data_IF_462271409046
#
_entry.id   IF_462271409046
#
_cell.length_a   1.000
_cell.length_b   1.000
_cell.length_c   1.000
_cell.angle_alpha   90.00
_cell.angle_beta   90.00
_cell.angle_gamma   90.00
#
_symmetry.space_group_name_H-M   'P 1'
#
loop_
_entity.id
_entity.type
_entity.pdbx_description
1 polymer ?
#
# COMPACT_ATOMS: atom_id res chain seq x y z
N UNK A 1 15.55 14.10 30.19
CA UNK A 1 14.57 13.17 29.66
C UNK A 1 15.24 12.85 28.44
N UNK A 2 15.54 11.74 28.33
CA UNK A 2 16.61 10.73 27.76
C UNK A 2 15.99 10.34 26.79
N UNK A 3 15.73 10.50 25.28
CA UNK A 3 15.36 9.78 24.20
C UNK A 3 15.86 9.01 24.06
N UNK A 4 15.52 8.01 23.34
CA UNK A 4 16.13 6.68 23.21
C UNK A 4 16.35 6.72 21.95
N UNK A 5 17.50 6.68 21.63
CA UNK A 5 18.25 7.56 20.32
C UNK A 5 19.03 6.58 19.32
N UNK A 6 18.79 5.06 20.03
CA UNK A 6 19.78 4.17 19.08
C UNK A 6 18.81 3.16 19.10
N UNK A 7 17.89 3.10 18.46
CA UNK A 7 16.92 1.89 17.99
C UNK A 7 16.73 2.29 16.53
N UNK A 8 17.73 1.77 15.60
CA UNK A 8 17.39 1.77 14.20
C UNK A 8 16.11 1.81 13.89
N UNK A 9 15.49 2.88 13.30
CA UNK A 9 14.20 2.68 12.47
C UNK A 9 13.98 2.03 11.14
N UNK A 10 13.03 0.69 11.49
CA UNK A 10 12.92 -0.15 10.33
C UNK A 10 12.83 0.52 9.34
N UNK A 11 13.64 0.32 8.37
CA UNK A 11 13.76 0.83 7.06
C UNK A 11 12.84 0.33 6.13
N UNK A 12 11.34 0.66 5.74
CA UNK A 12 11.02 -0.49 4.89
C UNK A 12 11.34 -1.00 3.80
N UNK A 13 11.94 -2.14 4.19
CA UNK A 13 12.73 -2.94 2.95
C UNK A 13 11.95 -2.48 1.22
N UNK A 14 13.34 -2.90 0.17
CA UNK A 14 12.03 -2.38 -1.16
C UNK A 14 11.47 -3.78 -1.53
N UNK A 15 10.19 -3.25 -2.09
CA UNK A 15 9.09 -4.45 -2.40
C UNK A 15 9.85 -5.44 -3.29
N UNK A 16 9.46 -7.29 -2.56
CA UNK A 16 9.75 -7.80 -3.64
C UNK A 16 9.39 -7.73 -5.11
N UNK A 17 10.53 -7.93 -5.96
CA UNK A 17 9.80 -8.15 -7.24
C UNK A 17 9.01 -9.40 -7.63
N UNK A 18 8.26 -9.55 -7.07
CA UNK A 18 7.27 -10.71 -7.28
C UNK A 18 7.00 -10.11 -9.07
N UNK A 19 6.44 -11.16 -9.74
CA UNK A 19 6.48 -11.05 -11.04
C UNK A 19 4.86 -10.48 -11.49
N UNK A 20 4.67 -9.18 -11.95
CA UNK A 20 3.53 -8.05 -12.29
C UNK A 20 3.22 -9.47 -13.62
N UNK A 21 2.67 -10.08 -12.76
CA UNK A 21 1.25 -10.80 -13.84
C UNK A 21 0.64 -9.06 -14.31
N UNK A 22 0.37 -9.00 -15.53
CA UNK A 22 -0.67 -8.00 -16.31
C UNK A 22 -1.62 -7.52 -15.22
N UNK A 23 -1.74 -6.88 -15.04
CA UNK A 23 -3.11 -6.15 -13.64
C UNK A 23 -3.64 -5.81 -14.80
N UNK A 24 -4.74 -6.95 -14.55
CA UNK A 24 -6.20 -6.50 -15.32
C UNK A 24 -6.87 -5.47 -15.00
N UNK A 25 -7.16 -4.50 -15.21
CA UNK A 25 -7.55 -3.03 -14.91
C UNK A 25 -9.13 -3.31 -14.49
N UNK A 26 -9.38 -3.47 -13.29
CA UNK A 26 -10.51 -3.64 -12.81
C UNK A 26 -10.88 -2.67 -11.55
N UNK A 27 -11.47 -1.62 -12.39
CA UNK A 27 -12.00 -0.18 -11.47
C UNK A 27 -12.26 -1.06 -10.25
N UNK A 28 -13.02 -2.13 -10.08
CA UNK A 28 -13.77 -2.55 -8.93
C UNK A 28 -12.92 -3.30 -7.79
N UNK A 29 -11.24 -3.29 -7.96
CA UNK A 29 -10.35 -3.83 -7.26
C UNK A 29 -9.48 -2.39 -6.68
N UNK A 30 -9.92 -1.12 -7.49
CA UNK A 30 -9.73 -0.19 -7.08
C UNK A 30 -10.79 0.00 -5.81
N UNK A 31 -12.32 0.47 -6.31
CA UNK A 31 -13.10 0.55 -5.50
C UNK A 31 -13.18 -0.68 -3.84
N UNK A 32 -12.31 -1.57 -4.18
CA UNK A 32 -12.11 -2.39 -2.69
C UNK A 32 -11.62 -1.91 -1.99
N UNK A 33 -10.59 -1.64 -2.28
CA UNK A 33 -9.21 -1.04 -1.87
C UNK A 33 -9.63 0.20 -1.09
N UNK A 34 -9.93 0.91 -1.55
CA UNK A 34 -10.28 2.52 -1.26
C UNK A 34 -11.04 1.82 -0.39
N UNK A 35 -12.43 0.85 -0.38
CA UNK A 35 -13.19 1.08 0.31
C UNK A 35 -12.78 0.50 1.84
N UNK A 36 -11.92 -0.08 1.68
CA UNK A 36 -11.08 -1.03 3.10
C UNK A 36 -10.10 0.17 3.85
N UNK A 37 -10.28 1.52 2.98
CA UNK A 37 -9.80 2.08 3.89
C UNK A 37 -10.65 3.04 4.89
N UNK A 38 -12.26 2.62 5.11
CA UNK A 38 -13.04 2.96 5.69
C UNK A 38 -12.95 2.37 7.28
N UNK A 39 -12.80 3.26 8.09
CA UNK A 39 -12.51 2.74 9.79
C UNK A 39 -11.37 2.67 10.21
N UNK A 40 -10.09 3.36 9.15
CA UNK A 40 -9.04 3.37 9.83
C UNK A 40 -8.62 3.96 11.39
N UNK A 41 -9.54 4.74 10.89
CA UNK A 41 -9.31 5.53 13.11
C UNK A 41 -9.64 4.32 14.50
N UNK A 42 -9.99 3.65 13.93
CA UNK A 42 -10.86 2.51 14.70
C UNK A 42 -9.41 1.29 14.74
N UNK A 43 -8.52 1.63 14.41
CA UNK A 43 -7.49 0.61 14.03
C UNK A 43 -6.10 1.22 14.73
N UNK A 44 -5.09 0.16 15.27
CA UNK A 44 -3.62 1.13 15.81
C UNK A 44 -3.49 1.40 14.56
N UNK A 45 -2.62 1.98 14.47
CA UNK A 45 -1.57 3.13 13.84
C UNK A 45 -0.89 1.98 12.68
N UNK A 46 -0.01 1.44 13.64
CA UNK A 46 0.77 -0.14 12.46
C UNK A 46 0.29 -0.71 11.27
N UNK A 47 -1.42 -0.56 11.53
CA UNK A 47 -2.14 -1.36 10.34
C UNK A 47 -2.78 -0.54 9.39
N UNK A 48 -2.42 0.85 9.58
CA UNK A 48 -2.47 1.75 8.87
C UNK A 48 -1.17 1.67 7.60
N UNK A 49 -0.78 1.57 7.60
CA UNK A 49 0.21 1.64 6.70
C UNK A 49 0.40 0.28 5.92
N UNK A 50 -0.04 -0.65 6.11
CA UNK A 50 -0.58 -1.84 5.43
C UNK A 50 -1.73 -1.78 4.61
N UNK A 51 -2.90 -1.05 5.54
CA UNK A 51 -3.98 -0.56 4.03
C UNK A 51 -3.69 0.50 3.30
N UNK A 52 -2.74 1.40 3.47
CA UNK A 52 -2.63 2.54 2.83
C UNK A 52 -1.26 1.77 1.25
N UNK A 53 -0.67 0.66 2.06
CA UNK A 53 0.15 0.20 1.10
C UNK A 53 -0.81 -0.46 -0.20
N UNK A 54 -1.70 -1.23 0.36
CA UNK A 54 -2.72 -1.99 -0.45
C UNK A 54 -3.65 -1.10 -1.60
N UNK A 55 -3.53 -0.14 -1.34
CA UNK A 55 -4.30 1.16 -2.18
C UNK A 55 -3.61 1.41 -3.26
N UNK A 56 -2.05 1.72 -2.88
CA UNK A 56 -1.09 2.42 -3.74
C UNK A 56 -0.57 1.01 -4.42
N UNK A 57 -0.42 0.23 -4.01
CA UNK A 57 -0.47 -1.24 -4.96
C UNK A 57 -1.72 -0.95 -5.60
N UNK A 58 -2.72 -1.51 -5.78
CA UNK A 58 -3.84 -1.17 -6.36
C UNK A 58 -4.19 -0.01 -7.44
N UNK A 59 -3.91 1.43 -6.87
CA UNK A 59 -3.57 2.37 -7.85
C UNK A 59 -2.00 2.12 -8.70
N UNK A 60 -1.32 2.00 -8.47
CA UNK A 60 -0.10 1.88 -9.37
C UNK A 60 -0.11 0.98 -10.49
N UNK A 61 -0.81 -0.22 -10.03
CA UNK A 61 -1.05 -0.97 -11.09
C UNK A 61 -2.00 -0.40 -12.23
N UNK A 62 -3.49 -0.13 -11.76
CA UNK A 62 -4.23 0.35 -12.23
C UNK A 62 -3.42 1.61 -13.21
N UNK A 63 -3.20 2.96 -12.98
CA UNK A 63 -2.33 3.64 -13.63
C UNK A 63 -0.72 3.03 -14.68
N UNK A 64 -0.40 1.84 -14.21
CA UNK A 64 0.71 1.26 -15.05
C UNK A 64 -0.37 0.80 -16.22
N UNK A 65 -1.30 -0.21 -16.13
CA UNK A 65 -2.00 -0.71 -16.95
C UNK A 65 -2.63 0.25 -18.02
N UNK A 66 -2.65 1.92 -18.03
CA UNK A 66 -3.43 2.91 -18.86
C UNK A 66 -2.30 3.29 -19.71
N UNK A 67 -0.67 3.36 -19.40
CA UNK A 67 0.39 3.53 -19.79
C UNK A 67 0.69 2.74 -21.09
N UNK A 68 0.23 1.44 -21.44
CA UNK A 68 0.57 0.57 -22.24
C UNK A 68 -0.58 1.34 -23.77
N UNK A 69 -0.19 2.37 -23.87
CA UNK A 69 -0.79 2.45 -25.92
C UNK A 69 0.29 2.60 -26.65
#
# INVERSE_FOLDING_TARGET
MDFDETRPRPIPGPPPSGSVTDPVIDDEAINDAVAGLNGLDALPVADHVERYDTVHVALTAALAGIDKV
#
